data_IF_032190637586
#
_entry.id   IF_032190637586
#
_cell.length_a   1.000
_cell.length_b   1.000
_cell.length_c   1.000
_cell.angle_alpha   90.00
_cell.angle_beta   90.00
_cell.angle_gamma   90.00
#
_symmetry.space_group_name_H-M   'P 1'
#
loop_
_entity.id
_entity.type
_entity.pdbx_description
1 polymer ?
#
# COMPACT_ATOMS: atom_id res chain seq x y z
N UNK A 1 25.11 30.22 -2.96
CA UNK A 1 23.82 29.30 -3.20
C UNK A 1 23.16 28.91 -2.74
N UNK A 2 21.71 28.89 -2.57
CA UNK A 2 20.70 28.14 -1.91
C UNK A 2 21.01 26.97 -2.20
N UNK A 3 21.21 25.80 -1.38
CA UNK A 3 20.59 24.36 -1.93
C UNK A 3 19.41 24.50 -2.30
N UNK A 4 18.90 24.21 -3.32
CA UNK A 4 17.20 23.72 -3.43
C UNK A 4 17.21 22.72 -2.56
N UNK A 5 15.45 23.00 -1.69
CA UNK A 5 15.23 21.98 -0.40
C UNK A 5 15.33 20.77 -1.55
N UNK A 6 15.43 19.62 -1.47
CA UNK A 6 15.34 18.62 -1.47
C UNK A 6 14.11 18.35 -1.42
N UNK A 7 12.64 18.18 -2.53
CA UNK A 7 11.14 17.61 -2.34
C UNK A 7 11.08 16.82 -1.12
N UNK A 8 10.92 16.66 -0.32
CA UNK A 8 10.50 15.31 0.71
C UNK A 8 9.22 14.65 0.07
N UNK A 9 9.95 13.36 -0.02
CA UNK A 9 9.16 12.57 -0.88
C UNK A 9 8.67 11.20 0.31
N UNK A 10 7.77 10.56 -0.16
CA UNK A 10 7.30 9.55 0.62
C UNK A 10 7.42 8.47 -0.22
N UNK A 11 7.22 7.39 0.40
CA UNK A 11 6.95 5.73 -0.42
C UNK A 11 5.74 5.31 0.36
N UNK A 12 4.71 5.20 -0.12
CA UNK A 12 3.33 4.40 -0.06
C UNK A 12 3.65 3.28 0.05
N UNK A 13 3.08 2.22 1.36
CA UNK A 13 3.22 1.13 1.22
C UNK A 13 1.61 0.44 1.47
N UNK A 14 1.11 -0.72 0.57
CA UNK A 14 -0.16 -1.07 1.37
C UNK A 14 -0.61 -2.61 0.81
N UNK A 15 -0.99 -3.36 1.48
CA UNK A 15 -1.82 -4.83 0.95
C UNK A 15 -3.69 -4.77 0.41
N UNK A 16 -3.19 -5.60 -0.43
CA UNK A 16 -5.01 -4.83 -0.40
C UNK A 16 -5.44 -6.78 -1.34
N UNK A 17 -5.91 -7.15 -1.17
CA UNK A 17 -7.16 -8.36 -2.25
C UNK A 17 -6.27 -8.35 -3.62
N UNK A 18 -6.62 -8.97 -4.45
CA UNK A 18 -5.72 -8.88 -5.81
C UNK A 18 -7.10 -8.35 -6.68
N UNK A 19 -8.45 -8.90 -6.02
CA UNK A 19 -9.37 -8.36 -6.84
C UNK A 19 -9.76 -6.60 -6.73
N UNK A 20 -8.74 -5.98 -5.60
CA UNK A 20 -9.54 -4.53 -5.10
C UNK A 20 -8.06 -3.72 -5.67
N UNK A 21 -6.92 -4.62 -6.42
CA UNK A 21 -5.59 -4.18 -6.89
C UNK A 21 -5.86 -3.05 -8.04
N UNK A 22 -6.69 -3.33 -9.23
CA UNK A 22 -7.16 -2.16 -9.78
C UNK A 22 -7.56 -0.89 -9.44
N UNK A 23 -8.17 -0.90 -8.97
CA UNK A 23 -9.33 0.21 -8.62
C UNK A 23 -8.31 1.12 -7.62
N UNK A 24 -7.74 0.43 -6.56
CA UNK A 24 -6.84 1.19 -6.05
C UNK A 24 -5.47 2.05 -6.53
N UNK A 25 -5.43 0.98 -7.21
CA UNK A 25 -3.99 1.29 -8.43
C UNK A 25 -4.60 2.91 -9.26
N UNK A 26 -5.55 2.87 -9.56
CA UNK A 26 -6.58 4.13 -10.75
C UNK A 26 -6.29 5.00 -9.30
N UNK A 27 -6.98 4.99 -8.57
CA UNK A 27 -6.92 6.14 -7.44
C UNK A 27 -6.17 6.68 -6.66
N UNK A 28 -4.96 6.03 -6.42
CA UNK A 28 -3.78 6.40 -6.08
C UNK A 28 -2.79 7.38 -7.23
N UNK A 29 -2.97 6.62 -8.51
CA UNK A 29 -2.60 7.57 -9.25
C UNK A 29 -3.33 8.75 -9.74
N UNK A 30 -4.62 8.67 -9.54
CA UNK A 30 -5.49 10.23 -9.81
C UNK A 30 -4.92 11.45 -9.05
N UNK A 31 -4.25 10.87 -7.81
CA UNK A 31 -3.70 12.23 -6.76
C UNK A 31 -2.46 12.66 -7.38
N UNK A 32 -1.56 11.94 -8.21
CA UNK A 32 -0.42 11.85 -9.37
C UNK A 32 0.47 11.63 -8.32
N UNK A 33 0.34 10.74 -7.39
CA UNK A 33 1.59 9.70 -6.76
C UNK A 33 2.00 8.70 -8.17
N UNK A 34 3.05 8.40 -7.67
CA UNK A 34 3.50 7.70 -9.00
C UNK A 34 4.13 7.99 -10.21
N UNK A 35 4.21 9.31 -10.39
CA UNK A 35 4.03 10.26 -11.11
C UNK A 35 6.15 10.87 -11.13
N UNK A 36 7.10 10.76 -11.61
CA UNK A 36 8.11 11.24 -12.02
C UNK A 36 8.69 12.25 -12.76
N UNK A 37 8.58 13.41 -12.08
CA UNK A 37 8.61 14.80 -13.04
C UNK A 37 9.70 15.16 -13.70
N UNK A 38 11.03 14.11 -13.85
CA UNK A 38 12.27 14.36 -14.42
C UNK A 38 12.27 13.86 -16.09
N UNK A 39 13.30 14.35 -16.44
CA UNK A 39 13.57 13.44 -18.38
C UNK A 39 13.13 11.84 -18.67
N UNK A 40 11.70 12.10 -18.67
CA UNK A 40 11.19 10.55 -19.12
C UNK A 40 9.53 10.35 -18.53
N UNK A 41 9.07 11.52 -17.74
CA UNK A 41 7.73 11.83 -18.52
C UNK A 41 6.78 10.41 -17.43
N UNK A 42 7.47 9.50 -16.75
CA UNK A 42 6.92 8.48 -16.15
C UNK A 42 5.87 8.58 -15.14
N UNK A 43 4.75 7.98 -15.45
CA UNK A 43 3.15 7.95 -14.86
C UNK A 43 2.64 6.78 -14.37
N UNK A 44 2.03 6.52 -13.33
CA UNK A 44 1.36 5.62 -12.74
C UNK A 44 2.50 4.27 -12.74
N UNK A 45 4.05 4.90 -11.45
CA UNK A 45 4.71 3.85 -11.34
C UNK A 45 4.38 3.14 -10.32
N UNK A 46 4.37 2.04 -10.08
CA UNK A 46 4.31 1.03 -8.80
C UNK A 46 4.75 0.11 -8.98
N UNK A 47 5.43 -0.37 -7.91
CA UNK A 47 5.86 -2.14 -7.59
C UNK A 47 4.68 -2.98 -6.98
N UNK A 48 4.64 -3.99 -7.75
CA UNK A 48 3.45 -4.58 -7.10
C UNK A 48 4.11 -6.63 -6.42
N UNK A 49 4.28 -7.17 -5.39
CA UNK A 49 4.20 -8.22 -5.71
C UNK A 49 3.60 -9.27 -4.60
N UNK A 50 3.32 -10.71 -5.29
CA UNK A 50 2.58 -11.54 -4.43
C UNK A 50 3.28 -11.52 -3.17
N UNK A 51 1.89 -11.87 -2.43
CA UNK A 51 2.17 -12.52 -0.68
C UNK A 51 1.01 -13.13 -0.21
N UNK A 52 1.41 -13.52 1.27
CA UNK A 52 0.37 -14.21 2.08
C UNK A 52 0.05 -13.50 3.18
N UNK A 53 -1.05 -12.91 3.25
CA UNK A 53 -1.21 -12.61 4.89
C UNK A 53 -1.18 -13.36 5.84
N UNK A 54 -1.07 -13.29 6.98
CA UNK A 54 -1.13 -14.30 7.98
C UNK A 54 -1.73 -13.27 8.83
N UNK A 55 -2.91 -13.75 10.21
CA UNK A 55 -3.44 -13.25 11.05
C UNK A 55 -4.00 -14.50 11.69
N UNK A 56 -4.64 -14.40 13.12
CA UNK A 56 -5.44 -14.79 13.75
C UNK A 56 -6.37 -13.72 14.63
N UNK A 57 -7.87 -13.89 14.16
CA UNK A 57 -9.09 -12.92 14.69
C UNK A 57 -8.79 -13.21 16.19
N UNK A 58 -8.91 -12.50 17.22
CA UNK A 58 -9.48 -12.11 18.92
C UNK A 58 -10.86 -12.54 18.71
N UNK A 59 -11.41 -12.78 19.86
CA UNK A 59 -13.02 -12.84 19.67
C UNK A 59 -13.90 -11.68 20.06
N UNK A 60 -13.15 -10.41 20.09
CA UNK A 60 -13.85 -9.04 19.92
C UNK A 60 -13.37 -8.71 18.08
N UNK A 61 -12.71 -9.39 17.82
CA UNK A 61 -12.57 -8.87 16.17
C UNK A 61 -13.88 -9.50 15.04
N UNK A 62 -13.70 -7.93 14.63
CA UNK A 62 -14.77 -8.37 13.20
C UNK A 62 -14.21 -8.24 11.92
N UNK A 63 -13.53 -9.85 11.82
CA UNK A 63 -13.06 -10.06 10.25
C UNK A 63 -13.74 -9.71 9.03
N UNK A 64 -13.52 -9.57 8.40
CA UNK A 64 -13.76 -9.18 7.03
C UNK A 64 -13.58 -10.55 5.90
N UNK A 65 -13.09 -11.32 6.40
CA UNK A 65 -12.48 -12.31 6.19
C UNK A 65 -12.21 -13.70 6.83
N UNK A 66 -12.53 -14.94 7.34
CA UNK A 66 -12.08 -15.80 8.32
C UNK A 66 -12.77 -15.89 9.63
N UNK A 67 -12.36 -16.65 10.66
CA UNK A 67 -12.96 -17.20 12.25
C UNK A 67 -12.48 -16.62 13.09
N UNK A 68 -13.03 -16.59 14.43
CA UNK A 68 -12.26 -16.10 15.38
C UNK A 68 -11.64 -16.76 16.33
N UNK A 69 -10.33 -16.84 16.62
CA UNK A 69 -9.45 -17.90 17.47
C UNK A 69 -8.46 -19.30 16.39
N UNK A 70 -8.99 -18.92 15.11
CA UNK A 70 -8.53 -19.81 14.00
C UNK A 70 -6.99 -18.84 13.12
N UNK A 71 -6.28 -19.30 13.12
CA UNK A 71 -5.36 -18.67 12.22
C UNK A 71 -5.65 -19.00 10.87
N UNK A 72 -5.79 -17.58 10.03
CA UNK A 72 -6.04 -17.72 8.77
C UNK A 72 -4.65 -16.87 7.73
N UNK A 73 -4.75 -17.37 6.41
CA UNK A 73 -3.91 -17.25 6.13
C UNK A 73 -4.27 -16.97 4.04
N UNK A 74 -4.49 -15.39 3.74
CA UNK A 74 -5.39 -15.05 2.89
C UNK A 74 -3.89 -14.62 1.96
N UNK A 75 -4.61 -14.69 0.57
CA UNK A 75 -3.67 -13.93 -0.63
C UNK A 75 -4.28 -12.81 -0.63
N UNK A 76 -2.76 -12.02 -0.22
CA UNK A 76 -3.03 -10.57 0.01
C UNK A 76 -4.41 -9.68 0.67
N UNK A 77 -5.07 -10.13 1.25
CA UNK A 77 -5.96 -9.79 1.88
C UNK A 77 -5.89 -9.53 3.77
N UNK A 78 -5.78 -8.01 3.97
CA UNK A 78 -5.71 -7.59 5.42
C UNK A 78 -7.14 -8.21 5.56
N UNK A 79 -6.56 -8.28 7.36
CA UNK A 79 -8.12 -9.03 8.15
C UNK A 79 -8.99 -8.31 8.54
N UNK A 80 -8.58 -6.89 8.56
CA UNK A 80 -9.69 -5.42 9.22
C UNK A 80 -10.29 -4.77 8.49
N UNK A 81 -11.19 -3.95 8.89
CA UNK A 81 -12.11 -3.20 8.48
C UNK A 81 -10.98 -1.70 7.65
N UNK A 82 -10.18 -1.71 8.60
CA UNK A 82 -9.21 -0.51 7.90
C UNK A 82 -8.10 -1.19 6.98
N UNK A 83 -7.87 -0.76 6.10
CA UNK A 83 -6.40 -1.25 4.93
C UNK A 83 -5.26 -0.72 6.21
N UNK A 84 -4.41 -1.96 6.13
CA UNK A 84 -3.04 -1.53 6.59
C UNK A 84 -2.36 -0.95 5.57
N UNK A 85 -1.56 0.21 6.15
CA UNK A 85 -0.93 1.01 4.94
C UNK A 85 0.65 1.61 5.80
N UNK A 86 1.66 2.04 5.12
CA UNK A 86 3.06 2.33 5.52
C UNK A 86 3.62 3.55 4.67
N UNK A 87 3.74 4.67 5.12
CA UNK A 87 4.50 5.93 5.04
C UNK A 87 5.53 5.69 5.08
N UNK A 88 6.78 5.61 4.27
CA UNK A 88 8.24 6.17 4.70
C UNK A 88 8.45 7.41 4.37
N UNK A 89 9.35 7.86 4.93
CA UNK A 89 9.83 9.17 4.62
C UNK A 89 10.96 8.65 3.81
N UNK A 90 11.96 9.35 2.83
CA UNK A 90 12.35 8.97 1.98
C UNK A 90 13.31 9.85 2.20
N UNK A 91 14.44 9.60 2.57
CA UNK A 91 15.75 10.32 3.25
C UNK A 91 16.98 10.01 1.52
N UNK A 92 17.35 10.99 1.63
CA UNK A 92 18.68 11.41 0.01
C UNK A 92 18.05 10.85 -0.56
N UNK A 93 17.82 11.82 -1.80
CA UNK A 93 17.17 11.61 -3.28
C UNK A 93 18.02 12.57 -3.66
#
# INVERSE_FOLDING_TARGET
MAMASQEQRYKLIFTTPPQNLPTIKTAVFATGAGSYPGPGGYTEVCFTMPGVGQFRPGNSANPAVGEKGKLEEVGRSHPYEEPAYEVYKLENF
#
